data_IF_467308269668
#
_entry.id   IF_467308269668
#
_cell.length_a   1.000
_cell.length_b   1.000
_cell.length_c   1.000
_cell.angle_alpha   90.00
_cell.angle_beta   90.00
_cell.angle_gamma   90.00
#
_symmetry.space_group_name_H-M   'P 1'
#
loop_
_entity.id
_entity.type
_entity.pdbx_description
1 polymer ?
#
# COMPACT_ATOMS: atom_id res chain seq x y z
N UNK A 1 -0.93 1.43 16.48
CA UNK A 1 -0.26 1.34 15.80
C UNK A 1 -1.59 1.15 14.97
N UNK A 2 -2.60 0.53 14.90
CA UNK A 2 -3.95 0.15 14.14
C UNK A 2 -4.57 1.53 14.47
N UNK A 3 -4.64 2.54 15.64
CA UNK A 3 -5.32 3.44 16.16
C UNK A 3 -4.47 4.70 15.30
N UNK A 4 -3.10 4.91 15.00
CA UNK A 4 -2.55 5.90 14.59
C UNK A 4 -2.64 5.76 13.01
N UNK A 5 -2.47 4.65 12.56
CA UNK A 5 -3.04 4.47 11.20
C UNK A 5 -4.27 4.89 10.58
N UNK A 6 -5.54 4.16 11.43
CA UNK A 6 -6.57 5.13 11.65
C UNK A 6 -6.63 6.53 11.31
N UNK A 7 -5.98 7.08 12.99
CA UNK A 7 -5.63 8.48 13.12
C UNK A 7 -5.22 9.08 11.40
N UNK A 8 -4.25 8.76 10.50
CA UNK A 8 -4.15 9.10 9.70
C UNK A 8 -5.33 8.97 8.51
N UNK A 9 -6.14 7.73 8.26
CA UNK A 9 -6.83 7.67 7.06
C UNK A 9 -8.15 8.76 7.59
N UNK A 10 -8.49 9.10 8.52
CA UNK A 10 -9.13 10.13 8.92
C UNK A 10 -8.49 11.82 8.89
N UNK A 11 -9.18 12.79 7.81
CA UNK A 11 -8.70 14.14 8.08
C UNK A 11 -8.67 14.66 10.09
N UNK A 12 -8.25 14.68 10.34
CA UNK A 12 -8.06 15.72 11.72
C UNK A 12 -8.63 16.80 11.87
N UNK A 13 -9.95 16.72 13.13
CA UNK A 13 -10.58 18.04 13.82
C UNK A 13 -11.58 16.95 14.68
N UNK A 14 -11.97 17.59 15.84
CA UNK A 14 -12.49 17.01 16.57
C UNK A 14 -12.49 15.26 17.60
N UNK A 15 -11.68 15.34 18.44
CA UNK A 15 -11.29 14.53 19.09
C UNK A 15 -12.24 12.81 19.46
N UNK A 16 -13.53 13.00 19.69
CA UNK A 16 -14.80 12.42 20.25
C UNK A 16 -15.83 11.80 19.12
N UNK A 17 -16.05 12.59 18.33
CA UNK A 17 -16.92 12.38 16.91
C UNK A 17 -15.96 11.44 16.06
N UNK A 18 -14.86 11.87 15.87
CA UNK A 18 -13.91 10.81 14.95
C UNK A 18 -13.62 9.62 15.72
N UNK A 19 -13.56 9.43 16.87
CA UNK A 19 -13.38 7.92 16.73
C UNK A 19 -14.46 7.35 16.99
N UNK A 20 -16.00 7.77 16.66
CA UNK A 20 -17.23 7.15 16.58
C UNK A 20 -17.09 6.88 15.21
N UNK A 21 -16.52 7.77 14.47
CA UNK A 21 -17.28 7.67 12.76
C UNK A 21 -15.80 6.47 12.43
N UNK A 22 -14.85 6.49 12.66
CA UNK A 22 -13.80 5.83 12.57
C UNK A 22 -14.06 4.11 13.11
N UNK A 23 -14.88 3.59 14.27
CA UNK A 23 -15.33 2.68 14.13
C UNK A 23 -16.66 2.13 13.36
N UNK A 24 -17.79 3.12 12.94
CA UNK A 24 -18.80 3.25 12.34
C UNK A 24 -17.96 2.70 10.98
N UNK A 25 -16.85 3.36 10.31
CA UNK A 25 -16.31 2.77 9.43
C UNK A 25 -15.58 1.53 9.80
N UNK A 26 -15.06 1.14 10.41
CA UNK A 26 -14.19 -0.31 10.36
C UNK A 26 -15.07 -0.83 10.31
N UNK A 27 -16.39 -0.89 11.28
CA UNK A 27 -17.18 -2.00 11.17
C UNK A 27 -18.19 -2.29 9.98
N UNK A 28 -18.00 -1.36 9.52
CA UNK A 28 -19.00 -1.49 7.31
C UNK A 28 -17.66 -1.77 6.90
N UNK A 29 -16.44 -1.79 7.31
CA UNK A 29 -15.24 -2.22 6.30
C UNK A 29 -14.99 -4.19 6.77
N UNK A 30 -15.35 -3.95 7.65
CA UNK A 30 -15.29 -5.83 8.13
C UNK A 30 -16.19 -6.40 7.32
N UNK A 31 -17.47 -5.90 7.25
CA UNK A 31 -18.80 -6.62 6.78
C UNK A 31 -19.27 -6.69 5.65
N UNK A 32 -18.26 -5.99 4.84
CA UNK A 32 -18.41 -5.49 3.19
C UNK A 32 -17.89 -6.74 2.30
N UNK A 33 -18.81 -7.49 1.75
CA UNK A 33 -18.32 -8.55 0.66
C UNK A 33 -17.74 -8.26 -0.44
N UNK A 34 -17.87 -7.16 -0.58
CA UNK A 34 -17.60 -6.48 -1.92
C UNK A 34 -16.00 -6.68 -1.97
N UNK A 35 -15.83 -6.67 -3.81
CA UNK A 35 -14.54 -7.21 -4.06
C UNK A 35 -13.74 -6.03 -4.18
N UNK A 36 -13.39 -4.87 -3.92
CA UNK A 36 -13.25 -3.37 -3.32
C UNK A 36 -12.93 -3.51 -1.80
N UNK A 37 -13.61 -3.99 -1.13
CA UNK A 37 -13.45 -4.07 0.24
C UNK A 37 -12.36 -5.22 0.36
N UNK A 38 -12.83 -6.55 -0.05
CA UNK A 38 -11.63 -7.61 0.07
C UNK A 38 -10.14 -7.16 -0.12
N UNK A 39 -10.08 -6.93 -1.53
CA UNK A 39 -8.54 -6.21 -1.97
C UNK A 39 -7.91 -4.92 -0.73
N UNK A 40 -8.70 -4.06 0.17
CA UNK A 40 -8.41 -2.94 0.62
C UNK A 40 -8.55 -3.85 2.11
N UNK A 41 -9.24 -4.59 2.43
CA UNK A 41 -8.89 -5.67 3.68
C UNK A 41 -7.17 -6.32 3.52
N UNK A 42 -7.23 -7.05 2.39
CA UNK A 42 -6.18 -7.92 2.20
C UNK A 42 -4.83 -6.69 2.16
N UNK A 43 -4.47 -5.91 1.66
CA UNK A 43 -3.74 -4.69 1.59
C UNK A 43 -3.29 -3.85 3.02
N UNK A 44 -4.80 -3.93 3.80
CA UNK A 44 -4.58 -3.65 5.18
C UNK A 44 -3.84 -4.52 5.23
N UNK A 45 -3.97 -6.21 5.75
CA UNK A 45 -3.52 -6.75 6.96
C UNK A 45 -2.07 -7.00 6.39
N UNK A 46 -1.36 -7.30 4.65
CA UNK A 46 -0.35 -7.42 4.46
C UNK A 46 0.37 -5.86 5.15
N UNK A 47 0.00 -4.41 5.34
CA UNK A 47 0.56 -3.43 5.92
C UNK A 47 0.80 -3.83 7.01
N UNK A 48 0.00 -4.57 8.09
CA UNK A 48 0.21 -4.25 9.56
C UNK A 48 0.97 -5.49 9.81
N UNK A 49 1.22 -6.60 9.06
CA UNK A 49 2.28 -7.16 9.47
C UNK A 49 3.45 -6.78 8.93
N UNK A 50 3.22 -6.14 8.17
CA UNK A 50 4.90 -5.85 7.42
C UNK A 50 5.20 -4.54 9.01
N UNK A 51 4.73 -3.89 9.57
CA UNK A 51 5.13 -2.98 10.63
C UNK A 51 5.46 -4.08 11.74
N UNK A 52 5.18 -5.30 11.82
CA UNK A 52 5.35 -6.23 12.93
C UNK A 52 6.73 -6.67 12.77
N UNK A 53 6.93 -7.06 11.87
CA UNK A 53 8.26 -7.68 11.04
C UNK A 53 9.55 -6.80 11.86
N UNK A 54 10.32 -7.56 12.05
CA UNK A 54 12.12 -6.78 12.40
C UNK A 54 12.80 -6.75 10.88
N UNK A 55 12.97 -7.77 10.71
CA UNK A 55 13.68 -8.26 9.38
C UNK A 55 13.32 -7.07 8.57
N UNK A 56 13.57 -5.89 8.57
CA UNK A 56 13.11 -5.10 7.03
C UNK A 56 13.27 -5.73 5.38
N UNK A 57 13.76 -6.49 5.11
CA UNK A 57 13.56 -7.27 3.90
C UNK A 57 12.16 -8.00 3.93
N UNK A 58 12.13 -8.57 4.85
CA UNK A 58 11.24 -9.32 5.04
C UNK A 58 9.61 -8.05 5.18
N UNK A 59 9.77 -7.65 5.93
CA UNK A 59 8.93 -6.15 5.96
C UNK A 59 8.50 -5.96 4.34
N UNK A 60 9.25 -5.42 3.78
CA UNK A 60 9.17 -4.54 2.18
C UNK A 60 8.94 -5.58 1.65
N UNK A 61 9.07 -7.09 1.56
CA UNK A 61 8.49 -7.91 0.68
C UNK A 61 7.00 -7.88 1.34
N UNK A 62 6.73 -7.64 2.40
CA UNK A 62 4.75 -7.60 2.87
C UNK A 62 4.05 -6.57 2.39
N UNK A 63 5.21 -5.14 2.09
CA UNK A 63 4.36 -3.97 1.70
C UNK A 63 4.67 -4.20 0.10
N UNK A 64 5.26 -4.61 -0.54
CA UNK A 64 4.70 -5.18 -2.17
C UNK A 64 3.83 -5.87 -2.59
N UNK A 65 3.46 -6.92 -1.60
CA UNK A 65 2.32 -7.76 -1.25
C UNK A 65 1.03 -7.24 -1.64
N UNK A 66 1.19 -6.48 -0.36
CA UNK A 66 -0.07 -5.33 -0.45
C UNK A 66 -0.29 -4.42 -1.37
N UNK A 67 0.96 -3.71 -2.18
CA UNK A 67 0.71 -3.50 -3.39
C UNK A 67 -0.14 -4.05 -4.13
N UNK A 68 0.67 -5.52 -4.16
CA UNK A 68 -0.12 -6.44 -5.74
C UNK A 68 -1.63 -6.95 -4.97
N UNK A 69 -1.81 -7.13 -3.97
CA UNK A 69 -3.58 -7.53 -3.74
C UNK A 69 -4.42 -6.36 -3.94
N UNK A 70 -3.76 -5.08 -3.70
CA UNK A 70 -4.56 -4.02 -4.04
C UNK A 70 -4.53 -3.34 -5.39
N UNK A 71 -3.63 -3.26 -6.14
CA UNK A 71 -3.54 -2.44 -7.30
C UNK A 71 -3.14 -3.41 -8.51
N UNK A 72 -2.55 -5.08 -8.11
CA UNK A 72 -2.67 -6.21 -8.83
C UNK A 72 -3.52 -6.58 -9.58
N UNK A 73 -3.55 -6.60 -11.12
CA UNK A 73 -4.94 -7.52 -12.36
C UNK A 73 -4.17 -8.91 -11.92
N UNK A 74 -5.42 -9.74 -11.26
CA UNK A 74 -5.40 -10.89 -11.27
C UNK A 74 -5.36 -11.63 -13.02
N UNK A 75 -6.01 -11.12 -14.13
CA UNK A 75 -5.67 -11.49 -15.75
C UNK A 75 -4.77 -11.69 -15.98
N UNK A 76 -3.50 -10.96 -15.65
CA UNK A 76 -2.21 -10.69 -16.38
C UNK A 76 -1.45 -11.73 -15.68
N UNK A 77 -0.84 -12.22 -16.45
CA UNK A 77 0.54 -12.84 -16.30
C UNK A 77 1.54 -12.06 -15.75
N UNK A 78 2.13 -12.82 -14.78
CA UNK A 78 3.61 -11.59 -14.22
C UNK A 78 4.64 -10.90 -14.98
N UNK A 79 3.91 -11.11 -16.48
CA UNK A 79 4.49 -9.92 -17.58
C UNK A 79 3.47 -9.01 -17.61
N UNK A 80 4.71 -7.76 -17.53
CA UNK A 80 3.92 -6.29 -16.65
C UNK A 80 3.22 -5.85 -15.92
N UNK A 81 3.04 -6.84 -14.81
CA UNK A 81 2.98 -6.51 -13.24
C UNK A 81 3.50 -5.08 -13.04
N UNK A 82 5.05 -5.08 -12.78
CA UNK A 82 5.51 -3.83 -11.90
C UNK A 82 4.72 -2.51 -13.35
N UNK A 83 4.81 -2.57 -14.38
CA UNK A 83 4.23 -1.61 -15.20
C UNK A 83 2.83 -1.58 -14.87
N UNK A 84 1.98 -2.59 -15.11
CA UNK A 84 0.55 -2.11 -14.13
C UNK A 84 0.36 -1.65 -13.32
N UNK A 85 1.20 -1.99 -12.06
CA UNK A 85 1.09 -1.23 -11.03
C UNK A 85 1.75 -0.17 -10.20
N UNK A 86 2.76 0.39 -10.99
CA UNK A 86 2.97 1.64 -10.95
C UNK A 86 2.05 2.52 -12.03
N UNK A 87 1.82 2.14 -13.11
CA UNK A 87 0.81 3.47 -13.66
C UNK A 87 -0.55 3.34 -12.54
N UNK A 88 -1.43 2.15 -12.45
CA UNK A 88 -2.13 2.45 -11.46
C UNK A 88 -2.31 3.17 -9.96
N UNK A 89 -1.04 2.84 -9.25
CA UNK A 89 -0.35 3.77 -8.45
C UNK A 89 -0.46 5.05 -8.34
N UNK A 90 0.13 5.35 -9.71
CA UNK A 90 0.36 6.35 -9.60
C UNK A 90 -0.68 7.51 -10.01
N UNK A 91 -1.90 7.24 -11.07
CA UNK A 91 -2.85 7.79 -11.20
C UNK A 91 -3.63 7.83 -9.82
N UNK A 92 -3.45 6.89 -9.04
CA UNK A 92 -4.45 6.53 -8.36
C UNK A 92 -4.43 8.20 -6.62
N UNK A 93 -2.52 8.08 -6.49
CA UNK A 93 -2.16 8.58 -5.83
C UNK A 93 -1.23 10.04 -5.86
N UNK A 94 -1.25 10.12 -7.60
CA UNK A 94 -0.41 10.66 -7.81
C UNK A 94 -1.37 12.30 -8.03
N UNK A 95 -1.07 13.88 -7.66
CA UNK A 95 -1.15 14.81 -8.08
C UNK A 95 -1.33 15.45 -9.14
N UNK A 96 -0.25 15.36 -10.41
CA UNK A 96 0.31 16.24 -11.29
C UNK A 96 0.75 15.35 -12.13
N UNK A 97 1.52 15.54 -13.21
CA UNK A 97 1.95 14.80 -14.28
C UNK A 97 3.52 14.22 -13.73
N UNK A 98 4.46 15.29 -13.21
CA UNK A 98 5.66 15.11 -12.58
C UNK A 98 5.39 14.58 -11.29
N UNK A 99 4.71 14.67 -10.15
CA UNK A 99 4.50 13.72 -9.53
C UNK A 99 4.14 12.26 -9.74
N UNK A 100 3.23 12.03 -10.77
CA UNK A 100 2.80 10.44 -11.09
C UNK A 100 4.28 10.06 -12.24
N UNK A 101 5.27 10.62 -12.66
CA UNK A 101 6.27 10.26 -13.00
C UNK A 101 7.32 9.78 -12.20
N UNK A 102 7.61 10.42 -11.20
CA UNK A 102 8.15 10.10 -9.86
C UNK A 102 7.67 8.98 -8.82
N UNK A 103 6.56 8.84 -8.92
CA UNK A 103 6.02 7.57 -7.80
C UNK A 103 6.36 6.52 -9.16
N UNK A 104 5.74 6.60 -10.31
CA UNK A 104 6.47 5.25 -11.20
C UNK A 104 7.66 5.12 -11.43
N UNK A 105 8.83 6.03 -11.36
CA UNK A 105 10.17 5.44 -11.47
C UNK A 105 10.75 4.94 -10.11
N UNK A 106 10.01 5.50 -8.75
CA UNK A 106 10.56 5.00 -7.30
C UNK A 106 9.79 3.58 -7.67
N UNK A 107 8.39 2.61 -7.74
CA UNK A 107 7.82 2.01 -7.95
C UNK A 107 8.69 1.23 -8.49
N UNK A 108 9.23 1.34 -9.95
CA UNK A 108 10.11 0.33 -10.89
C UNK A 108 11.30 -0.15 -9.69
N UNK A 109 11.96 0.43 -9.13
CA UNK A 109 13.29 0.38 -8.31
C UNK A 109 12.99 -0.12 -7.51
N UNK A 110 11.97 0.09 -6.44
CA UNK A 110 11.01 -0.68 -5.37
C UNK A 110 11.17 -2.42 -5.98
N UNK A 111 10.35 -2.35 -7.22
CA UNK A 111 10.08 -3.72 -7.82
C UNK A 111 11.47 -4.24 -8.36
N UNK A 112 12.18 -3.96 -8.63
CA UNK A 112 13.34 -4.41 -9.38
C UNK A 112 14.19 -4.90 -7.90
N UNK A 113 14.17 -4.23 -6.60
CA UNK A 113 14.39 -4.78 -5.66
C UNK A 113 13.68 -5.73 -5.29
N UNK A 114 12.57 -5.68 -5.17
CA UNK A 114 11.81 -7.18 -4.38
C UNK A 114 11.87 -8.24 -5.59
N UNK A 115 12.16 -7.97 -6.78
CA UNK A 115 12.60 -9.25 -7.93
C UNK A 115 13.80 -9.41 -7.24
N UNK A 116 14.71 -8.98 -7.40
CA UNK A 116 16.14 -9.72 -7.09
C UNK A 116 16.40 -10.02 -5.58
N UNK A 117 15.43 -10.02 -4.35
CA UNK A 117 15.38 -10.52 -3.24
C UNK A 117 14.78 -12.06 -3.23
N UNK A 118 13.42 -11.69 -3.92
CA UNK A 118 12.42 -13.14 -4.01
C UNK A 118 13.19 -13.84 -5.06
N UNK A 119 14.36 -13.66 -5.91
CA UNK A 119 14.86 -14.51 -7.11
C UNK A 119 16.47 -15.11 -6.34
N UNK A 120 16.93 -14.52 -4.80
CA UNK A 120 17.57 -14.96 -4.34
C UNK A 120 18.59 -13.97 -4.88
N UNK A 121 18.97 -13.22 -5.52
CA UNK A 121 20.37 -12.62 -5.68
C UNK A 121 20.51 -11.87 -4.78
N UNK A 122 19.75 -11.09 -4.61
CA UNK A 122 20.30 -10.41 -2.68
C UNK A 122 18.90 -10.83 -1.59
N UNK A 123 19.66 -10.80 -0.49
CA UNK A 123 19.37 -11.22 1.07
C UNK A 123 19.42 -10.43 1.62
N UNK A 124 19.74 -8.87 1.45
CA UNK A 124 19.30 -7.52 2.40
C UNK A 124 19.13 -6.30 1.77
N UNK A 125 18.43 -5.73 2.50
CA UNK A 125 18.68 -4.10 1.78
C UNK A 125 19.55 -3.21 2.51
N UNK A 126 19.77 -2.59 1.01
CA UNK A 126 21.33 -1.45 1.54
C UNK A 126 21.07 -0.08 2.08
N UNK A 127 21.82 0.63 2.37
CA UNK A 127 21.20 1.82 2.50
C UNK A 127 20.52 2.85 1.63
N UNK A 128 21.45 2.53 -0.14
CA UNK A 128 21.04 3.36 -0.80
C UNK A 128 19.29 3.33 -1.10
N UNK A 129 18.94 1.68 -1.06
CA UNK A 129 17.63 1.25 -1.44
C UNK A 129 16.66 1.48 0.11
N UNK A 130 17.19 1.89 0.71
CA UNK A 130 15.95 2.68 1.82
C UNK A 130 15.04 3.36 1.36
N UNK A 131 15.05 4.24 0.73
CA UNK A 131 14.72 5.12 -0.25
C UNK A 131 13.23 4.58 -0.65
N UNK A 132 13.52 3.47 -1.57
CA UNK A 132 12.38 2.47 -2.16
C UNK A 132 11.61 2.32 -1.74
N UNK A 133 12.39 1.51 -0.27
CA UNK A 133 11.25 1.04 1.03
C UNK A 133 10.32 1.55 1.01
N UNK A 134 10.84 2.82 1.80
CA UNK A 134 10.36 4.34 2.32
C UNK A 134 8.89 4.41 1.08
N UNK A 135 9.14 4.89 0.37
CA UNK A 135 8.42 5.40 -0.85
C UNK A 135 7.45 3.77 -0.92
N UNK A 136 7.73 2.59 -1.31
CA UNK A 136 6.59 2.03 -1.50
C UNK A 136 5.70 1.63 -0.32
N UNK A 137 6.12 2.03 0.99
CA UNK A 137 5.72 2.48 2.43
C UNK A 137 4.62 3.39 2.26
N UNK A 138 5.05 4.51 2.00
CA UNK A 138 4.45 5.46 1.61
C UNK A 138 3.22 5.44 0.46
N UNK A 139 3.41 4.91 -0.15
CA UNK A 139 2.66 4.31 -1.59
C UNK A 139 1.43 3.69 -1.08
N UNK A 140 1.68 2.37 -0.94
CA UNK A 140 0.70 1.76 -0.49
C UNK A 140 0.09 2.32 0.65
N UNK A 141 0.22 2.43 1.59
CA UNK A 141 -0.89 3.56 2.66
C UNK A 141 -1.50 4.91 2.23
N UNK A 142 -0.96 5.41 1.40
CA UNK A 142 -1.71 6.37 0.54
C UNK A 142 -2.97 5.92 -0.72
N UNK A 143 -1.96 4.60 -0.88
CA UNK A 143 -3.21 4.27 -2.24
C UNK A 143 -4.05 3.38 -1.22
N UNK A 144 -4.24 3.08 -0.14
CA UNK A 144 -5.22 1.95 0.84
C UNK A 144 -6.34 3.22 1.33
N UNK A 145 -5.79 4.46 1.50
CA UNK A 145 -6.30 5.77 2.14
C UNK A 145 -7.33 5.87 1.03
N UNK A 146 -6.88 6.07 -0.35
CA UNK A 146 -7.37 6.87 -1.06
C UNK A 146 -9.04 5.57 -1.38
N UNK A 147 -8.60 4.39 -1.67
CA UNK A 147 -9.16 3.34 -2.13
C UNK A 147 -10.23 3.22 -0.89
N UNK A 148 -10.35 3.33 0.83
CA UNK A 148 -11.00 3.30 1.22
C UNK A 148 -12.08 4.86 1.00
N UNK A 149 -11.81 5.68 0.71
CA UNK A 149 -12.93 6.81 0.27
C UNK A 149 -13.75 6.74 -0.58
N UNK A 150 -13.25 5.98 -1.89
CA UNK A 150 -14.34 4.93 -2.51
C UNK A 150 -15.48 4.49 -2.20
N UNK A 151 -14.86 4.05 -0.64
CA UNK A 151 -15.99 3.23 -0.14
C UNK A 151 -17.23 4.00 0.36
N UNK A 152 -18.20 5.10 -0.33
CA UNK A 152 -19.36 5.29 0.39
C UNK A 152 -19.81 4.98 1.50
N UNK A 153 -19.32 4.32 2.35
CA UNK A 153 -20.35 4.21 4.11
C UNK A 153 -20.88 5.12 4.23
#
# INVERSE_FOLDING_TARGET
QLSKFLDELTVASDSENHSMERLIFINKLINDNSEAAKYIKAAMDWYMNAQMVMDETMSFIQICMGLEALLGDKREGSIGLTQTLSDRCSYLIGKGMSDREEIKKQLKKAYELRSAIVHGLKNRINESEKEYVKNATLFLRRAIKVECQFLNY
#
